data_IF_823075325746
#
_entry.id   IF_823075325746
#
_cell.length_a   1.000
_cell.length_b   1.000
_cell.length_c   1.000
_cell.angle_alpha   90.00
_cell.angle_beta   90.00
_cell.angle_gamma   90.00
#
_symmetry.space_group_name_H-M   'P 1'
#
loop_
_entity.id
_entity.type
_entity.pdbx_description
1 polymer ?
#
# COMPACT_ATOMS: atom_id res chain seq x y z
N UNK A 1 -47.53 -12.78 -62.21
CA UNK A 1 -46.49 -12.43 -60.86
C UNK A 1 -45.39 -12.22 -61.46
N UNK A 2 -44.67 -10.58 -60.94
CA UNK A 2 -43.02 -10.64 -61.45
C UNK A 2 -42.72 -11.88 -60.39
N UNK A 3 -40.83 -12.02 -60.94
CA UNK A 3 -39.84 -12.32 -60.21
C UNK A 3 -39.71 -12.13 -58.65
N UNK A 4 -40.20 -10.80 -58.81
CA UNK A 4 -40.01 -9.85 -57.47
C UNK A 4 -40.99 -10.54 -56.47
N UNK A 5 -42.23 -9.99 -56.85
CA UNK A 5 -43.84 -11.09 -55.66
C UNK A 5 -43.52 -12.40 -55.44
N UNK A 6 -42.69 -13.55 -56.52
CA UNK A 6 -42.42 -14.74 -55.72
C UNK A 6 -41.90 -15.00 -55.01
N UNK A 7 -40.81 -13.90 -55.07
CA UNK A 7 -39.75 -14.11 -54.26
C UNK A 7 -39.68 -12.90 -52.53
N UNK A 8 -40.47 -12.69 -52.69
CA UNK A 8 -41.46 -11.74 -51.67
C UNK A 8 -42.28 -12.58 -50.80
N UNK A 9 -43.29 -13.43 -51.53
CA UNK A 9 -44.03 -14.24 -50.68
C UNK A 9 -42.92 -15.56 -50.36
N UNK A 10 -42.30 -16.21 -51.31
CA UNK A 10 -41.39 -17.00 -50.37
C UNK A 10 -40.48 -16.43 -48.56
N UNK A 11 -40.13 -15.76 -49.12
CA UNK A 11 -39.15 -15.07 -47.91
C UNK A 11 -40.47 -14.93 -46.47
N UNK A 12 -41.59 -14.41 -46.67
CA UNK A 12 -43.04 -14.27 -45.78
C UNK A 12 -42.88 -15.23 -45.40
N UNK A 13 -43.22 -16.31 -46.47
CA UNK A 13 -43.60 -17.63 -45.93
C UNK A 13 -42.39 -18.24 -44.98
N UNK A 14 -41.34 -18.44 -45.50
CA UNK A 14 -40.04 -18.60 -44.46
C UNK A 14 -40.27 -17.89 -43.13
N UNK A 15 -40.43 -16.59 -43.32
CA UNK A 15 -40.42 -16.05 -41.75
C UNK A 15 -41.32 -16.23 -41.05
N UNK A 16 -42.40 -16.45 -41.49
CA UNK A 16 -44.03 -17.33 -40.81
C UNK A 16 -43.27 -18.53 -40.51
N UNK A 17 -42.59 -19.41 -41.18
CA UNK A 17 -42.34 -20.91 -40.72
C UNK A 17 -41.26 -20.74 -39.77
N UNK A 18 -40.04 -19.85 -39.60
CA UNK A 18 -39.03 -19.08 -38.98
C UNK A 18 -39.94 -19.24 -37.51
N UNK A 19 -40.87 -18.16 -37.73
CA UNK A 19 -41.33 -17.34 -36.43
C UNK A 19 -41.88 -18.36 -35.26
N UNK A 20 -42.98 -19.46 -36.20
CA UNK A 20 -43.50 -20.90 -35.48
C UNK A 20 -42.42 -21.79 -34.82
N UNK A 21 -41.25 -22.35 -35.75
CA UNK A 21 -40.43 -23.11 -35.10
C UNK A 21 -39.74 -22.73 -33.95
N UNK A 22 -39.49 -21.38 -34.18
CA UNK A 22 -38.98 -20.20 -32.57
C UNK A 22 -39.62 -20.20 -31.74
N UNK A 23 -41.37 -20.10 -31.92
CA UNK A 23 -41.65 -20.43 -30.89
C UNK A 23 -42.01 -21.76 -30.58
N UNK A 24 -42.60 -22.71 -31.17
CA UNK A 24 -42.47 -23.94 -30.71
C UNK A 24 -41.15 -24.42 -29.86
N UNK A 25 -40.03 -24.19 -30.23
CA UNK A 25 -39.00 -24.53 -29.43
C UNK A 25 -38.69 -23.84 -28.28
N UNK A 26 -38.68 -22.80 -28.18
CA UNK A 26 -39.01 -21.51 -26.98
C UNK A 26 -40.47 -22.50 -25.96
N UNK A 27 -41.01 -22.87 -26.31
CA UNK A 27 -42.11 -23.59 -25.89
C UNK A 27 -41.49 -24.88 -25.09
N UNK A 28 -40.85 -26.00 -26.44
CA UNK A 28 -40.63 -26.85 -25.87
C UNK A 28 -39.05 -26.94 -25.04
N UNK A 29 -38.59 -25.52 -24.81
CA UNK A 29 -37.29 -25.32 -23.85
C UNK A 29 -37.89 -24.80 -22.72
N UNK A 30 -38.91 -24.52 -22.35
CA UNK A 30 -39.57 -24.16 -21.07
C UNK A 30 -39.95 -25.61 -20.49
N UNK A 31 -40.67 -25.91 -20.95
CA UNK A 31 -41.14 -27.46 -20.20
C UNK A 31 -40.29 -28.11 -19.89
N UNK A 32 -38.45 -28.00 -20.29
CA UNK A 32 -37.75 -28.78 -19.77
C UNK A 32 -36.93 -28.11 -18.89
N UNK A 33 -37.11 -26.63 -18.55
CA UNK A 33 -36.15 -25.77 -17.42
C UNK A 33 -36.76 -25.27 -16.36
N UNK A 34 -36.57 -26.28 -15.52
CA UNK A 34 -36.99 -25.71 -13.97
C UNK A 34 -37.08 -24.13 -13.98
N UNK A 35 -37.81 -23.96 -13.41
CA UNK A 35 -38.09 -22.03 -13.42
C UNK A 35 -37.01 -22.15 -12.38
N UNK A 36 -36.28 -21.02 -12.50
CA UNK A 36 -35.25 -20.23 -11.07
C UNK A 36 -36.12 -20.28 -9.61
N UNK A 37 -37.25 -19.56 -9.86
CA UNK A 37 -38.07 -19.34 -8.86
C UNK A 37 -38.24 -20.43 -7.69
N UNK A 38 -37.84 -22.01 -8.51
CA UNK A 38 -38.28 -23.00 -7.17
C UNK A 38 -36.99 -22.85 -6.25
N UNK A 39 -35.86 -22.75 -6.67
CA UNK A 39 -34.55 -23.29 -6.31
C UNK A 39 -33.94 -21.25 -5.30
N UNK A 40 -34.53 -20.71 -5.20
CA UNK A 40 -33.61 -19.10 -4.71
C UNK A 40 -34.27 -18.05 -4.83
N UNK A 41 -34.88 -17.58 -3.41
CA UNK A 41 -35.46 -16.26 -3.63
C UNK A 41 -34.89 -15.20 -4.12
N UNK A 42 -35.76 -14.30 -4.79
CA UNK A 42 -35.27 -12.77 -5.31
C UNK A 42 -34.11 -12.25 -4.32
N UNK A 43 -34.67 -12.01 -3.23
CA UNK A 43 -33.75 -11.60 -2.06
C UNK A 43 -32.50 -12.33 -1.90
N UNK A 44 -32.31 -13.17 -1.91
CA UNK A 44 -31.25 -13.99 -2.42
C UNK A 44 -30.24 -14.22 -3.34
N UNK A 45 -31.11 -14.24 -4.43
CA UNK A 45 -30.35 -14.00 -5.95
C UNK A 45 -29.74 -12.52 -5.81
N UNK A 46 -30.35 -11.13 -5.21
CA UNK A 46 -29.48 -10.36 -5.36
C UNK A 46 -28.33 -9.76 -4.29
N UNK A 47 -27.84 -10.79 -3.98
CA UNK A 47 -27.10 -11.36 -2.80
C UNK A 47 -25.91 -12.29 -3.35
N UNK A 48 -26.07 -13.17 -4.32
CA UNK A 48 -25.33 -13.60 -5.18
C UNK A 48 -24.21 -12.75 -5.90
N UNK A 49 -23.23 -13.04 -5.29
CA UNK A 49 -21.70 -12.37 -6.24
C UNK A 49 -21.53 -13.11 -7.24
N UNK A 50 -21.25 -12.56 -8.50
CA UNK A 50 -20.63 -13.52 -9.86
C UNK A 50 -19.19 -13.20 -9.34
N UNK A 51 -18.27 -14.59 -9.54
CA UNK A 51 -16.86 -14.55 -8.91
C UNK A 51 -16.42 -13.99 -9.97
N UNK A 52 -16.40 -13.74 -10.79
CA UNK A 52 -16.07 -12.13 -12.26
C UNK A 52 -16.60 -11.18 -11.83
N UNK A 53 -16.87 -11.17 -11.21
CA UNK A 53 -17.27 -9.13 -10.79
C UNK A 53 -16.32 -8.69 -9.90
N UNK A 54 -15.12 -9.54 -9.19
CA UNK A 54 -13.90 -8.71 -9.23
C UNK A 54 -13.21 -8.72 -10.16
N UNK A 55 -12.93 -9.19 -11.20
CA UNK A 55 -12.38 -9.17 -12.80
C UNK A 55 -12.69 -7.14 -13.47
N UNK A 56 -14.25 -7.31 -13.29
CA UNK A 56 -14.34 -5.84 -13.68
C UNK A 56 -14.20 -4.77 -12.35
N UNK A 57 -12.70 -5.01 -12.16
CA UNK A 57 -12.60 -3.71 -11.47
C UNK A 57 -12.31 -2.09 -12.03
N UNK A 58 -13.10 -1.24 -11.62
CA UNK A 58 -13.66 -0.15 -12.47
C UNK A 58 -11.70 0.53 -11.78
N UNK A 59 -11.13 0.74 -12.57
CA UNK A 59 -9.72 1.33 -12.69
C UNK A 59 -10.37 2.82 -11.83
N UNK A 60 -10.90 3.09 -11.20
CA UNK A 60 -11.05 4.72 -11.11
C UNK A 60 -10.05 5.33 -11.49
N UNK A 61 -10.44 5.91 -13.08
CA UNK A 61 -9.76 6.74 -13.79
C UNK A 61 -9.20 8.39 -12.56
N UNK A 62 -8.64 8.40 -12.10
CA UNK A 62 -8.11 9.23 -11.55
C UNK A 62 -8.23 10.60 -12.51
N UNK A 63 -9.47 11.86 -11.86
CA UNK A 63 -9.48 12.65 -12.65
C UNK A 63 -8.21 13.23 -13.00
N UNK A 64 -7.16 13.54 -12.35
CA UNK A 64 -6.42 14.13 -12.56
C UNK A 64 -4.90 13.25 -12.31
N UNK A 65 -3.92 13.33 -13.18
CA UNK A 65 -2.97 11.70 -13.70
C UNK A 65 -1.81 12.70 -12.60
N UNK A 66 -1.87 13.43 -11.66
CA UNK A 66 -0.58 14.06 -11.59
C UNK A 66 0.31 15.17 -12.13
N UNK A 67 1.17 16.14 -11.41
CA UNK A 67 1.93 16.92 -12.00
C UNK A 67 3.48 16.28 -11.26
N UNK A 68 5.05 16.36 -12.60
CA UNK A 68 5.77 15.90 -12.18
C UNK A 68 6.33 15.38 -10.31
N UNK A 69 5.60 16.13 -9.74
CA UNK A 69 6.18 16.29 -8.11
C UNK A 69 5.34 14.97 -7.60
N UNK A 70 4.15 15.85 -7.63
CA UNK A 70 2.66 14.42 -7.28
C UNK A 70 2.45 13.44 -8.13
N UNK A 71 2.25 12.41 -7.76
CA UNK A 71 1.50 11.45 -8.33
C UNK A 71 1.22 10.11 -7.67
N UNK A 72 0.33 9.28 -8.78
CA UNK A 72 -0.45 8.56 -7.55
C UNK A 72 0.93 7.52 -8.19
N UNK A 73 1.02 6.35 -7.06
CA UNK A 73 1.84 5.05 -6.99
C UNK A 73 0.55 4.28 -7.79
N UNK A 74 0.82 3.53 -8.64
CA UNK A 74 -0.04 2.49 -9.39
C UNK A 74 0.61 1.48 -9.50
N UNK A 75 1.27 0.93 -9.54
CA UNK A 75 2.81 -0.10 -10.01
C UNK A 75 2.60 -1.14 -9.24
N UNK A 76 1.39 -1.63 -8.45
CA UNK A 76 0.98 -2.95 -7.74
C UNK A 76 0.36 -3.53 -8.78
N UNK A 77 1.27 -5.33 -8.87
CA UNK A 77 0.25 -6.04 -9.62
C UNK A 77 -1.33 -6.13 -9.18
N UNK A 78 -2.22 -6.99 -9.80
CA UNK A 78 -3.80 -7.20 -9.32
C UNK A 78 -3.54 -8.06 -7.81
N UNK A 79 -2.37 -9.20 -8.02
CA UNK A 79 -2.40 -9.81 -6.89
C UNK A 79 -2.03 -9.92 -5.72
N UNK A 80 -1.59 -8.20 -5.47
CA UNK A 80 -1.34 -7.43 -4.73
C UNK A 80 -2.09 -6.51 -3.44
N UNK A 81 -2.63 -6.97 -2.31
CA UNK A 81 -3.38 -5.77 -1.83
C UNK A 81 -2.87 -4.84 -0.96
N UNK A 82 -2.37 -3.84 -2.01
CA UNK A 82 -1.80 -2.69 -2.06
C UNK A 82 -2.60 -1.92 -3.59
N UNK A 83 -3.56 -1.10 -2.89
CA UNK A 83 -3.75 -0.02 -3.87
C UNK A 83 -3.08 1.16 -4.31
N UNK A 84 -3.69 2.12 -4.54
CA UNK A 84 -3.24 3.78 -5.14
C UNK A 84 -3.19 4.17 -3.85
N UNK A 85 -2.07 5.44 -3.64
CA UNK A 85 -1.59 6.26 -2.59
C UNK A 85 -0.43 7.38 -3.44
N UNK A 86 -1.01 8.27 -2.83
CA UNK A 86 -0.01 9.74 -3.82
C UNK A 86 1.36 10.07 -3.20
N UNK A 87 2.50 9.77 -4.06
CA UNK A 87 3.49 9.92 -3.82
C UNK A 87 4.02 11.51 -3.94
N UNK A 88 4.61 12.22 -2.97
CA UNK A 88 5.11 13.55 -2.98
C UNK A 88 6.62 13.13 -2.86
N UNK A 89 7.43 13.23 -4.62
CA UNK A 89 8.54 13.72 -4.87
C UNK A 89 9.28 14.76 -4.74
N UNK A 90 9.70 15.18 -3.85
CA UNK A 90 10.67 16.19 -3.43
C UNK A 90 11.79 16.14 -3.13
N UNK A 91 12.15 14.82 -2.76
CA UNK A 91 13.38 14.51 -3.31
C UNK A 91 13.78 13.24 -3.46
N UNK A 92 14.93 12.48 -4.12
CA UNK A 92 15.44 11.36 -4.29
C UNK A 92 16.56 11.45 -4.02
N UNK A 93 16.89 9.70 -3.88
CA UNK A 93 17.88 8.71 -3.17
C UNK A 93 17.98 8.95 -1.70
N UNK A 94 18.94 8.59 -0.42
CA UNK A 94 19.00 8.62 1.09
C UNK A 94 20.30 8.45 1.63
N UNK A 95 20.54 9.45 2.37
CA UNK A 95 22.12 9.13 2.55
C UNK A 95 22.18 8.26 3.91
N UNK A 96 21.32 7.03 4.24
CA UNK A 96 21.18 6.17 5.04
C UNK A 96 21.43 4.76 3.85
N UNK A 97 22.23 3.72 4.55
CA UNK A 97 22.83 2.64 3.53
C UNK A 97 22.05 1.55 3.96
N UNK A 98 20.53 1.27 3.99
CA UNK A 98 20.34 0.12 4.78
C UNK A 98 20.95 -1.10 2.92
N UNK A 99 20.89 -2.12 3.60
CA UNK A 99 21.38 -3.15 2.67
C UNK A 99 20.12 -3.82 1.96
N UNK A 100 19.53 -3.43 2.08
CA UNK A 100 18.01 -4.55 1.60
C UNK A 100 17.16 -3.02 0.87
N UNK A 101 17.69 -2.03 0.58
CA UNK A 101 17.32 -0.66 0.49
C UNK A 101 16.32 -0.67 -1.01
N UNK A 102 15.53 -0.91 -1.35
CA UNK A 102 14.84 -1.14 -2.43
C UNK A 102 15.09 0.05 -3.68
N UNK A 103 15.41 0.94 -2.74
CA UNK A 103 15.77 2.65 -3.27
C UNK A 103 17.11 2.57 -4.32
N UNK A 104 17.65 1.23 -3.97
CA UNK A 104 18.91 1.26 -5.27
C UNK A 104 18.79 0.35 -6.33
N UNK A 105 17.19 -0.38 -6.51
CA UNK A 105 16.98 -0.61 -7.81
C UNK A 105 16.20 0.14 -8.67
N UNK A 106 15.70 1.04 -7.76
CA UNK A 106 14.95 2.49 -7.93
C UNK A 106 15.28 3.65 -8.94
N UNK A 107 16.59 3.51 -8.17
CA UNK A 107 17.65 4.92 -8.44
C UNK A 107 18.48 4.31 -9.24
N UNK A 108 18.56 3.09 -9.73
CA UNK A 108 19.61 2.50 -10.60
C UNK A 108 21.23 2.40 -9.80
N UNK A 109 21.60 2.26 -8.65
CA UNK A 109 22.32 2.45 -7.87
C UNK A 109 22.68 4.23 -7.55
N UNK A 110 22.15 4.90 -8.16
CA UNK A 110 22.03 6.41 -8.06
C UNK A 110 21.57 6.65 -6.69
N UNK A 111 22.06 6.36 -5.09
CA UNK A 111 21.84 6.70 -3.71
C UNK A 111 22.19 7.83 -3.33
N UNK A 112 22.70 8.78 -3.83
CA UNK A 112 23.11 10.31 -3.19
C UNK A 112 21.88 10.94 -3.50
N UNK A 113 21.57 11.63 -2.32
CA UNK A 113 20.18 12.83 -2.10
C UNK A 113 20.36 13.53 -3.54
N UNK A 114 19.22 14.04 -3.94
CA UNK A 114 19.26 14.76 -4.82
C UNK A 114 17.43 15.26 -4.29
N UNK A 115 17.51 16.79 -5.01
CA UNK A 115 16.46 17.85 -3.59
C UNK A 115 16.03 18.38 -5.52
N UNK A 116 14.78 18.26 -5.18
CA UNK A 116 13.86 19.35 -5.81
C UNK A 116 13.53 20.66 -5.48
N UNK A 117 13.73 21.90 -6.15
CA UNK A 117 13.98 22.74 -5.45
C UNK A 117 12.08 23.04 -4.88
N UNK A 118 12.66 23.70 -3.53
CA UNK A 118 11.66 24.03 -3.02
C UNK A 118 10.34 24.67 -3.58
N UNK A 119 10.52 25.89 -4.10
CA UNK A 119 9.51 26.44 -5.08
C UNK A 119 8.69 25.82 -6.19
N UNK A 120 9.51 24.85 -6.80
CA UNK A 120 8.53 24.18 -7.51
C UNK A 120 7.80 22.78 -6.99
N UNK A 121 8.06 22.49 -5.71
CA UNK A 121 7.37 21.45 -4.63
C UNK A 121 6.00 21.97 -4.38
N UNK A 122 6.09 23.47 -3.59
CA UNK A 122 5.14 24.51 -3.65
C UNK A 122 4.29 24.35 -4.21
N UNK A 123 4.65 24.81 -5.61
CA UNK A 123 3.83 25.13 -7.14
C UNK A 123 2.77 24.09 -7.30
N UNK A 124 3.74 23.03 -7.16
CA UNK A 124 3.20 21.53 -7.73
C UNK A 124 2.17 21.00 -6.27
N UNK A 125 1.83 21.51 -5.12
CA UNK A 125 1.32 21.11 -3.73
C UNK A 125 -0.19 22.10 -4.22
N UNK A 126 -0.20 23.59 -4.39
CA UNK A 126 -0.83 24.20 -5.09
C UNK A 126 -1.72 23.54 -6.22
N UNK A 127 -1.13 23.29 -7.22
CA UNK A 127 -2.06 22.31 -7.86
C UNK A 127 -2.40 20.99 -7.71
N UNK A 128 -1.83 20.49 -6.77
CA UNK A 128 -2.07 19.20 -6.19
C UNK A 128 -3.76 19.44 -5.42
N UNK A 129 -3.65 20.31 -4.82
CA UNK A 129 -4.95 20.79 -3.35
C UNK A 129 -6.06 21.05 -4.32
N UNK A 130 -6.26 21.77 -5.21
CA UNK A 130 -7.49 22.32 -6.14
C UNK A 130 -7.32 20.78 -6.69
N UNK A 131 -6.93 19.92 -7.30
CA UNK A 131 -7.08 18.65 -8.35
C UNK A 131 -7.34 17.44 -7.74
N UNK A 132 -7.14 17.51 -6.41
CA UNK A 132 -7.57 16.19 -5.97
C UNK A 132 -8.56 16.70 -4.76
N UNK A 133 -10.07 16.25 -5.33
CA UNK A 133 -11.09 16.36 -4.79
C UNK A 133 -11.21 15.95 -3.53
N UNK A 134 -10.51 14.75 -3.08
CA UNK A 134 -10.99 14.10 -1.60
C UNK A 134 -9.91 14.13 -0.56
N UNK A 135 -10.04 14.22 0.64
CA UNK A 135 -9.20 13.97 1.47
C UNK A 135 -8.02 12.83 1.37
N UNK A 136 -6.91 12.91 1.44
CA UNK A 136 -5.83 12.28 0.92
C UNK A 136 -4.22 11.92 1.82
N UNK A 137 -3.82 10.90 1.86
CA UNK A 137 -2.28 11.25 2.47
C UNK A 137 -1.62 11.41 1.64
N UNK A 138 -0.42 12.48 1.53
CA UNK A 138 0.72 12.41 0.71
C UNK A 138 1.84 11.88 1.25
N UNK A 139 2.40 10.31 0.74
CA UNK A 139 3.50 9.98 1.04
C UNK A 139 4.78 10.67 0.64
N UNK A 140 5.64 11.09 1.54
CA UNK A 140 6.76 12.03 1.03
C UNK A 140 7.95 11.17 1.58
N UNK A 141 7.79 9.75 2.14
CA UNK A 141 8.94 8.54 2.26
C UNK A 141 9.38 7.71 0.77
N UNK A 142 8.44 7.63 -0.19
CA UNK A 142 8.63 6.44 -1.14
C UNK A 142 10.05 6.38 -1.99
N UNK A 143 10.63 8.10 -2.47
CA UNK A 143 11.67 7.58 -2.98
C UNK A 143 13.04 8.29 -2.37
N UNK A 144 12.71 8.75 -0.87
CA UNK A 144 13.50 9.71 -0.12
C UNK A 144 13.32 8.96 1.69
N UNK A 145 14.31 9.37 2.42
CA UNK A 145 13.99 9.43 3.70
C UNK A 145 13.01 10.97 4.20
N UNK A 146 12.05 10.81 4.99
CA UNK A 146 11.24 12.51 4.83
C UNK A 146 11.79 13.52 5.62
N UNK A 147 12.95 12.67 6.96
CA UNK A 147 13.56 13.68 7.45
C UNK A 147 14.95 13.98 7.34
N UNK A 148 15.38 13.36 5.86
CA UNK A 148 16.88 13.69 5.87
C UNK A 148 17.60 15.10 5.55
N UNK A 149 16.23 16.07 5.35
CA UNK A 149 16.69 17.38 5.13
C UNK A 149 15.57 18.16 5.69
N UNK A 150 15.40 18.20 7.17
CA UNK A 150 15.01 19.25 8.14
C UNK A 150 14.64 20.86 7.31
N UNK A 151 15.14 21.25 6.86
CA UNK A 151 15.44 22.55 6.22
C UNK A 151 14.69 23.05 5.24
N UNK A 152 14.41 21.77 4.17
CA UNK A 152 13.67 22.15 2.93
C UNK A 152 12.61 21.23 3.40
N UNK A 153 12.50 20.80 4.32
CA UNK A 153 10.84 20.40 4.35
C UNK A 153 10.07 20.82 5.26
N UNK A 154 10.63 21.61 6.09
CA UNK A 154 9.91 22.47 6.82
C UNK A 154 8.80 23.73 6.06
N UNK A 155 9.35 24.46 4.95
CA UNK A 155 8.46 24.76 4.64
C UNK A 155 7.44 24.16 3.48
N UNK A 156 7.90 22.85 3.22
CA UNK A 156 6.98 21.83 2.80
C UNK A 156 5.78 21.42 3.42
N UNK A 157 5.97 21.28 4.68
CA UNK A 157 4.61 20.60 5.54
C UNK A 157 4.19 22.15 6.10
N UNK A 158 4.49 22.86 6.27
CA UNK A 158 3.93 24.65 6.96
C UNK A 158 2.95 25.02 5.37
N UNK A 159 3.20 24.06 4.57
CA UNK A 159 2.86 24.27 3.18
C UNK A 159 1.14 23.51 3.61
N UNK A 160 1.35 22.23 4.01
CA UNK A 160 0.08 22.13 4.17
C UNK A 160 -0.92 22.58 5.75
N UNK A 161 -0.57 22.76 6.23
CA UNK A 161 -1.15 23.80 7.24
C UNK A 161 -1.71 24.83 6.42
N UNK A 162 -1.86 25.55 5.52
CA UNK A 162 -2.66 26.34 4.94
C UNK A 162 -4.20 25.94 4.06
N UNK A 163 -4.40 24.50 4.60
CA UNK A 163 -5.47 23.81 3.98
C UNK A 163 -5.92 22.86 4.98
N UNK A 164 -7.19 21.94 5.05
CA UNK A 164 -7.54 21.26 6.07
C UNK A 164 -7.69 19.84 5.77
N UNK A 165 -7.38 19.37 4.09
CA UNK A 165 -7.87 18.44 3.38
C UNK A 165 -7.02 17.51 3.24
N UNK A 166 -6.52 17.79 3.12
CA UNK A 166 -4.82 16.65 2.36
C UNK A 166 -3.95 16.76 3.42
N UNK A 167 -3.28 15.87 3.92
CA UNK A 167 -1.93 15.16 5.13
C UNK A 167 -0.79 14.81 4.27
N UNK A 168 -0.03 15.05 4.85
CA UNK A 168 1.18 14.35 4.38
C UNK A 168 2.43 13.55 5.54
N UNK A 169 2.37 12.58 5.04
CA UNK A 169 3.18 11.35 5.57
C UNK A 169 4.72 11.43 5.43
N UNK A 170 4.89 11.42 6.61
CA UNK A 170 6.25 11.39 7.10
C UNK A 170 7.57 10.12 7.59
N UNK A 171 7.27 9.11 6.81
CA UNK A 171 8.22 7.93 6.63
C UNK A 171 9.69 8.08 6.89
N UNK A 172 10.30 7.76 8.48
CA UNK A 172 11.98 8.40 8.52
C UNK A 172 12.21 7.46 9.57
N UNK A 173 14.04 6.80 9.26
CA UNK A 173 14.37 5.95 9.87
C UNK A 173 15.47 6.70 10.94
N UNK A 174 15.51 8.35 10.69
CA UNK A 174 16.32 9.05 11.40
C UNK A 174 15.75 9.13 12.80
N UNK A 175 16.88 9.72 13.93
CA UNK A 175 16.10 10.06 15.57
C UNK A 175 16.51 11.11 15.89
N UNK A 176 16.65 11.63 17.30
CA UNK A 176 16.59 12.70 17.41
C UNK A 176 16.92 13.93 16.74
N UNK A 177 18.26 13.70 16.19
CA UNK A 177 18.79 14.87 15.36
C UNK A 177 18.26 15.78 14.24
N UNK A 178 16.53 14.96 13.62
CA UNK A 178 16.12 15.44 12.94
C UNK A 178 14.89 15.89 13.20
N UNK A 179 14.48 15.89 14.04
CA UNK A 179 12.80 15.89 14.81
C UNK A 179 12.45 17.45 15.26
N UNK A 180 13.81 18.09 15.55
CA UNK A 180 13.80 19.54 16.24
C UNK A 180 12.26 20.60 15.58
N UNK A 181 12.46 20.19 14.40
CA UNK A 181 11.49 21.66 13.68
C UNK A 181 9.95 20.62 13.61
N UNK A 182 9.91 19.59 14.46
CA UNK A 182 8.15 18.88 14.35
C UNK A 182 7.96 19.19 16.23
N UNK A 183 8.95 19.58 16.84
CA UNK A 183 8.62 19.86 18.32
C UNK A 183 8.59 21.40 18.44
N UNK A 184 9.47 22.13 17.87
CA UNK A 184 9.15 23.78 17.88
C UNK A 184 7.84 23.84 17.54
N UNK A 185 7.08 23.11 16.36
CA UNK A 185 5.93 24.33 15.92
C UNK A 185 5.21 22.73 15.38
N UNK A 186 4.39 22.20 16.38
CA UNK A 186 3.54 21.06 16.02
C UNK A 186 2.08 21.30 14.92
N UNK A 187 1.85 21.09 14.03
CA UNK A 187 1.37 20.33 13.01
C UNK A 187 0.24 19.72 12.60
N UNK A 188 -1.26 20.11 12.37
CA UNK A 188 -2.62 19.25 12.48
C UNK A 188 -2.33 18.49 11.13
N UNK A 189 -1.74 18.73 9.75
CA UNK A 189 -2.09 18.29 9.01
C UNK A 189 -1.02 16.96 8.54
N UNK A 190 0.02 17.05 9.35
CA UNK A 190 1.51 16.54 9.48
C UNK A 190 1.02 14.79 10.49
N UNK A 191 1.31 13.71 9.91
CA UNK A 191 1.33 12.15 10.03
C UNK A 191 2.93 11.73 9.85
N UNK A 192 3.56 11.50 11.23
CA UNK A 192 5.04 11.11 11.20
C UNK A 192 5.19 9.74 11.57
N UNK A 193 5.91 8.90 10.60
CA UNK A 193 6.02 7.50 10.88
C UNK A 193 7.26 7.09 10.62
N UNK A 194 7.65 6.43 11.94
CA UNK A 194 9.09 5.72 12.39
C UNK A 194 9.06 4.35 11.32
N UNK A 195 10.13 3.75 10.87
CA UNK A 195 10.72 2.71 10.21
C UNK A 195 11.77 2.42 11.45
N UNK A 196 11.16 1.24 12.06
CA UNK A 196 11.95 0.86 13.29
C UNK A 196 11.90 -1.24 12.78
N UNK A 197 12.96 -1.87 13.86
CA UNK A 197 13.10 -3.36 13.22
C UNK A 197 13.92 -3.51 14.58
N UNK A 198 14.06 -5.28 14.64
CA UNK A 198 14.80 -5.70 15.56
C UNK A 198 16.28 -5.48 15.43
N UNK A 199 17.08 -5.05 16.99
CA UNK A 199 17.95 -4.50 17.19
C UNK A 199 19.08 -5.21 16.16
N UNK A 200 19.38 -6.36 15.90
CA UNK A 200 20.10 -7.52 15.05
C UNK A 200 19.87 -6.77 13.77
N UNK A 201 18.56 -6.94 13.18
CA UNK A 201 18.47 -6.53 12.04
C UNK A 201 18.97 -5.24 11.44
N UNK A 202 18.57 -4.05 12.67
CA UNK A 202 19.13 -3.20 12.46
C UNK A 202 20.74 -2.79 12.24
N UNK A 203 21.28 -3.44 12.87
CA UNK A 203 22.85 -3.71 12.91
C UNK A 203 23.35 -4.11 12.13
N UNK A 204 22.79 -5.22 11.09
CA UNK A 204 23.21 -5.90 10.45
C UNK A 204 23.33 -4.87 9.07
N UNK A 205 21.86 -4.70 8.68
CA UNK A 205 21.39 -4.14 7.17
C UNK A 205 21.14 -2.69 7.14
N UNK A 206 21.02 -1.93 8.78
CA UNK A 206 20.08 -0.60 8.64
C UNK A 206 21.90 0.23 8.80
N UNK A 207 22.61 -0.02 7.85
CA UNK A 207 23.79 1.40 8.21
C UNK A 207 23.96 2.68 8.46
N UNK A 208 24.40 3.10 8.48
CA UNK A 208 24.14 4.88 8.88
C UNK A 208 23.18 5.37 9.87
N UNK A 209 22.21 4.90 9.76
CA UNK A 209 20.49 4.88 10.57
C UNK A 209 21.08 5.04 11.86
N UNK A 210 20.09 5.63 13.09
CA UNK A 210 20.49 5.89 14.25
C UNK A 210 19.43 4.04 14.76
N UNK A 211 19.99 3.97 16.07
CA UNK A 211 19.42 2.81 16.54
C UNK A 211 17.69 2.57 16.25
N UNK A 212 17.46 1.25 16.56
CA UNK A 212 15.72 1.45 16.71
C UNK A 212 15.09 1.86 17.84
N UNK A 213 15.80 1.69 18.92
CA UNK A 213 15.68 2.29 20.11
C UNK A 213 15.60 3.96 19.98
N UNK A 214 16.53 4.40 19.62
CA UNK A 214 16.74 6.15 19.35
C UNK A 214 15.60 6.48 18.36
N UNK A 215 14.99 5.62 17.37
CA UNK A 215 14.13 6.06 16.86
C UNK A 215 12.59 5.83 17.19
N UNK A 216 12.78 4.82 18.23
CA UNK A 216 11.43 4.51 19.12
C UNK A 216 11.17 5.95 20.09
N UNK A 217 12.47 6.42 21.01
CA UNK A 217 12.41 7.75 21.78
C UNK A 217 12.36 8.91 21.13
N UNK A 218 12.46 9.09 19.85
CA UNK A 218 12.46 10.17 18.91
C UNK A 218 10.56 10.26 18.35
N UNK A 219 9.95 8.89 18.15
CA UNK A 219 8.87 8.98 18.11
C UNK A 219 7.45 9.08 18.82
N UNK A 220 8.25 8.96 20.38
CA UNK A 220 7.81 9.03 21.41
C UNK A 220 7.56 10.81 21.78
N UNK A 221 8.84 11.59 21.60
CA UNK A 221 9.05 13.04 21.62
C UNK A 221 7.66 13.38 20.66
N UNK A 222 7.94 13.23 19.31
CA UNK A 222 6.63 13.77 19.02
C UNK A 222 5.11 13.53 18.82
N UNK A 223 5.10 11.85 18.88
CA UNK A 223 3.74 12.07 19.66
C UNK A 223 3.38 12.38 20.84
N UNK A 224 4.35 12.85 22.04
CA UNK A 224 3.91 14.16 22.90
C UNK A 224 3.63 15.15 22.83
N UNK A 225 4.16 15.77 21.17
CA UNK A 225 4.37 17.19 20.39
C UNK A 225 2.85 17.19 20.03
N UNK A 226 1.89 16.04 20.26
CA UNK A 226 0.66 15.78 19.49
C UNK A 226 0.29 15.44 18.03
N UNK A 227 0.85 14.96 17.59
CA UNK A 227 1.09 14.68 16.24
C UNK A 227 0.54 13.46 16.09
N UNK A 228 0.09 13.13 14.88
CA UNK A 228 -0.97 11.38 14.72
C UNK A 228 0.47 10.72 14.68
N UNK A 229 1.13 9.94 15.34
CA UNK A 229 2.24 9.27 15.10
C UNK A 229 2.30 7.91 14.61
N UNK A 230 3.11 7.25 13.89
CA UNK A 230 2.48 5.74 13.22
C UNK A 230 3.55 4.93 13.37
N UNK A 231 3.95 3.83 13.75
CA UNK A 231 5.24 2.48 12.98
C UNK A 231 4.72 1.85 12.05
N UNK A 232 6.13 1.89 11.46
CA UNK A 232 6.66 0.84 10.40
C UNK A 232 7.65 -0.22 10.73
N UNK A 233 6.72 -1.57 10.64
CA UNK A 233 7.96 -2.79 11.41
C UNK A 233 7.88 -3.31 9.04
N UNK A 234 9.47 -2.65 8.52
CA UNK A 234 9.36 -3.28 7.07
C UNK A 234 10.56 -3.11 6.60
N UNK A 235 11.38 -3.88 6.33
CA UNK A 235 10.93 -5.67 6.17
C UNK A 235 11.08 -5.86 7.65
N UNK A 236 10.42 -7.13 7.61
CA UNK A 236 10.70 -8.01 9.03
C UNK A 236 11.47 -9.01 8.57
N UNK A 237 12.78 -9.38 8.95
CA UNK A 237 12.92 -10.64 8.63
C UNK A 237 13.16 -11.74 9.98
N UNK A 238 13.22 -12.78 9.22
CA UNK A 238 13.01 -14.38 10.20
C UNK A 238 14.64 -14.63 10.67
N UNK A 239 15.49 -13.85 10.97
CA UNK A 239 16.36 -14.22 11.61
C UNK A 239 16.64 -15.04 12.63
N UNK A 240 17.70 -15.45 13.57
CA UNK A 240 17.60 -16.83 15.07
C UNK A 240 17.17 -15.63 15.68
N UNK A 241 15.93 -16.21 16.50
CA UNK A 241 15.55 -15.67 17.53
C UNK A 241 14.77 -14.41 17.15
N UNK A 242 14.27 -14.35 15.89
CA UNK A 242 13.63 -13.25 15.75
C UNK A 242 12.21 -12.96 16.33
N UNK A 243 11.39 -13.91 16.67
CA UNK A 243 10.10 -13.90 17.89
C UNK A 243 10.28 -13.26 19.34
N UNK A 244 11.41 -13.77 19.90
CA UNK A 244 11.92 -13.05 20.48
C UNK A 244 12.23 -11.47 20.81
N UNK A 245 13.34 -11.28 19.53
CA UNK A 245 13.99 -9.87 19.38
C UNK A 245 12.59 -8.65 18.90
N UNK A 246 11.91 -9.39 18.12
CA UNK A 246 10.40 -8.91 17.81
C UNK A 246 9.54 -8.40 19.17
N UNK A 247 9.41 -9.78 19.51
CA UNK A 247 8.19 -8.88 21.03
C UNK A 247 9.23 -8.35 21.68
N UNK A 248 10.46 -8.29 22.55
CA UNK A 248 11.03 -7.22 22.76
C UNK A 248 10.66 -6.04 22.35
N UNK A 249 11.21 -5.76 21.09
CA UNK A 249 11.06 -4.41 20.37
C UNK A 249 9.56 -4.01 20.41
N UNK A 250 8.28 -4.74 20.50
CA UNK A 250 7.01 -4.56 20.50
C UNK A 250 6.82 -3.63 21.57
N UNK A 251 7.57 -4.60 22.76
CA UNK A 251 7.17 -4.29 24.35
C UNK A 251 7.92 -2.83 24.73
N UNK A 252 9.21 -2.77 24.06
CA UNK A 252 9.70 -1.30 24.15
C UNK A 252 8.95 -0.14 23.58
N UNK A 253 8.39 -0.65 22.02
CA UNK A 253 7.67 0.46 21.73
C UNK A 253 6.69 0.90 22.79
N UNK A 254 5.81 0.21 22.85
CA UNK A 254 4.56 0.22 23.92
C UNK A 254 4.54 0.69 25.02
N UNK A 255 5.59 0.47 25.50
CA UNK A 255 6.20 1.00 26.93
C UNK A 255 6.16 2.76 26.82
N UNK A 256 6.51 3.18 25.60
CA UNK A 256 6.77 4.18 25.32
C UNK A 256 5.65 4.81 24.91
N UNK A 257 5.06 4.71 24.11
CA UNK A 257 3.81 5.73 23.87
C UNK A 257 2.53 4.27 22.72
N UNK A 258 1.96 4.61 22.89
CA UNK A 258 0.75 3.78 21.55
C UNK A 258 0.64 4.78 20.47
N UNK A 259 1.23 4.33 18.88
CA UNK A 259 0.67 4.59 17.86
C UNK A 259 -0.36 4.76 17.61
N UNK A 260 -0.68 5.36 16.62
CA UNK A 260 -1.66 5.69 16.05
C UNK A 260 -2.10 4.14 14.56
N UNK A 261 -0.94 4.10 14.35
CA UNK A 261 -1.36 2.86 13.29
C UNK A 261 0.14 2.51 12.96
N UNK A 262 0.05 0.52 13.34
CA UNK A 262 1.00 0.33 13.15
C UNK A 262 1.14 -0.85 11.54
N UNK A 263 2.40 -0.86 10.85
CA UNK A 263 1.98 -1.00 9.31
C UNK A 263 3.65 -2.40 9.14
N UNK A 264 3.05 -3.67 9.14
CA UNK A 264 4.02 -4.53 8.45
C UNK A 264 4.00 -4.86 7.75
N UNK A 265 5.12 -5.48 7.25
CA UNK A 265 5.61 -6.22 5.81
C UNK A 265 6.88 -6.39 6.01
N UNK A 266 6.63 -7.64 5.07
CA UNK A 266 8.17 -8.50 4.53
C UNK A 266 8.87 -8.00 3.78
N UNK A 267 10.30 -8.67 3.49
CA UNK A 267 11.18 -7.98 2.38
C UNK A 267 10.82 -8.56 0.92
N UNK A 268 11.13 -7.75 -0.03
CA UNK A 268 10.63 -7.99 -1.35
C UNK A 268 11.63 -7.77 -2.50
N UNK A 269 12.20 -8.99 -2.68
CA UNK A 269 13.01 -8.77 -3.64
C UNK A 269 13.05 -8.51 -4.91
N UNK A 270 12.71 -7.33 -5.60
CA UNK A 270 13.03 -6.80 -6.44
C UNK A 270 13.92 -6.76 -7.53
N UNK A 271 13.95 -7.63 -8.70
CA UNK A 271 14.98 -8.00 -9.54
C UNK A 271 16.06 -6.67 -9.69
N UNK A 272 15.58 -5.42 -9.51
CA UNK A 272 16.60 -4.53 -9.86
C UNK A 272 17.52 -3.92 -8.63
N UNK A 273 16.73 -3.97 -7.68
CA UNK A 273 16.81 -4.51 -6.26
C UNK A 273 18.28 -5.37 -6.09
N UNK A 274 17.75 -6.44 -6.06
CA UNK A 274 19.34 -7.68 -5.98
C UNK A 274 20.31 -6.92 -6.66
N UNK A 275 19.95 -6.93 -8.00
CA UNK A 275 21.07 -6.22 -8.88
C UNK A 275 21.58 -5.70 -8.78
N UNK A 276 21.34 -4.43 -8.49
CA UNK A 276 22.03 -2.91 -7.97
C UNK A 276 22.55 -3.29 -6.61
N UNK A 277 22.31 -4.26 -5.57
CA UNK A 277 22.56 -4.55 -4.78
C UNK A 277 24.04 -5.17 -4.88
N UNK A 278 24.47 -6.29 -5.71
CA UNK A 278 25.13 -7.11 -5.92
C UNK A 278 26.29 -6.17 -7.04
N UNK A 279 25.70 -5.25 -7.66
CA UNK A 279 27.08 -4.16 -7.92
C UNK A 279 27.61 -3.29 -7.15
N UNK A 280 26.57 -2.84 -6.08
CA UNK A 280 27.32 -2.39 -5.03
C UNK A 280 28.05 -2.69 -4.00
N UNK A 281 28.15 -3.81 -4.21
CA UNK A 281 29.12 -4.73 -3.40
C UNK A 281 28.74 -5.14 -1.78
N UNK A 282 27.61 -5.09 -1.65
CA UNK A 282 26.48 -5.16 -0.21
C UNK A 282 26.51 -6.33 0.61
N UNK A 283 26.44 -5.99 1.59
CA UNK A 283 25.98 -7.61 2.36
C UNK A 283 24.43 -7.94 2.00
N UNK A 284 24.92 -8.78 0.97
CA UNK A 284 23.47 -9.36 0.85
C UNK A 284 23.03 -10.47 1.60
N UNK A 285 23.62 -11.08 2.77
CA UNK A 285 23.05 -12.17 3.49
C UNK A 285 21.26 -11.83 3.86
N UNK A 286 20.54 -10.73 4.09
CA UNK A 286 19.38 -10.68 3.98
C UNK A 286 18.13 -11.09 2.80
N UNK A 287 19.25 -11.68 1.73
CA UNK A 287 18.28 -12.15 0.29
C UNK A 287 18.44 -13.53 0.99
N UNK A 288 18.80 -14.30 1.87
CA UNK A 288 18.41 -15.54 1.95
C UNK A 288 17.36 -15.77 2.55
N UNK A 289 16.31 -15.35 2.85
CA UNK A 289 15.24 -15.87 3.40
C UNK A 289 14.32 -16.01 1.97
N UNK A 290 14.37 -15.16 0.92
CA UNK A 290 13.76 -15.42 -0.41
C UNK A 290 13.61 -17.16 -0.64
N UNK A 291 11.92 -17.61 -0.68
CA UNK A 291 11.71 -19.09 -1.24
C UNK A 291 10.86 -18.62 -2.42
N UNK A 292 9.93 -17.78 -3.03
CA UNK A 292 9.19 -17.99 -3.69
C UNK A 292 9.32 -16.56 -4.44
N UNK A 293 8.43 -16.57 -5.44
CA UNK A 293 8.51 -15.63 -6.55
C UNK A 293 6.98 -15.36 -6.68
N UNK A 294 6.85 -13.85 -6.89
CA UNK A 294 5.85 -13.36 -7.03
C UNK A 294 5.56 -12.83 -8.31
N UNK A 295 4.54 -11.74 -8.33
CA UNK A 295 4.57 -10.87 -9.46
C UNK A 295 4.93 -9.64 -9.01
N UNK A 296 5.38 -9.43 -7.82
CA UNK A 296 6.13 -8.11 -6.95
C UNK A 296 7.42 -8.30 -6.85
N UNK A 297 8.05 -9.82 -7.25
CA UNK A 297 9.65 -9.83 -6.39
C UNK A 297 9.84 -10.70 -5.94
N UNK A 298 10.29 -11.61 -5.48
CA UNK A 298 10.67 -12.71 -4.47
C UNK A 298 10.53 -11.94 -3.35
N UNK A 299 10.18 -13.36 -2.18
CA UNK A 299 9.34 -13.72 -0.89
C UNK A 299 10.18 -14.55 -0.21
N UNK A 300 9.68 -14.25 1.11
CA UNK A 300 9.37 -15.45 1.63
C UNK A 300 8.66 -16.58 1.37
N UNK A 301 8.63 -17.79 1.86
CA UNK A 301 7.35 -18.79 1.75
C UNK A 301 6.58 -18.52 2.19
N UNK A 302 5.14 -18.57 2.07
CA UNK A 302 3.60 -18.32 2.43
C UNK A 302 3.67 -18.76 3.55
N UNK A 303 3.84 -20.02 4.28
CA UNK A 303 4.00 -20.43 5.48
C UNK A 303 5.03 -19.48 6.42
N UNK A 304 6.15 -18.94 6.04
CA UNK A 304 6.78 -18.20 6.76
C UNK A 304 6.24 -16.71 7.12
N UNK A 305 5.44 -16.41 6.07
CA UNK A 305 4.80 -14.88 6.15
C UNK A 305 3.72 -14.95 6.65
N UNK A 306 2.72 -15.68 6.56
CA UNK A 306 1.65 -16.29 7.48
C UNK A 306 2.37 -16.34 8.85
N UNK A 307 3.40 -17.43 9.24
CA UNK A 307 3.68 -17.52 10.89
C UNK A 307 4.35 -16.06 11.15
N UNK A 308 4.57 -14.92 10.53
CA UNK A 308 5.50 -13.68 10.68
C UNK A 308 3.92 -12.86 11.56
N UNK A 309 3.51 -12.69 10.17
CA UNK A 309 2.15 -11.77 10.79
C UNK A 309 1.29 -12.22 11.69
N UNK A 310 0.89 -13.52 11.85
CA UNK A 310 0.22 -14.25 13.07
C UNK A 310 0.70 -14.12 14.22
N UNK A 311 2.27 -14.38 14.52
CA UNK A 311 3.32 -13.85 15.68
C UNK A 311 2.57 -12.24 16.07
N UNK A 312 2.71 -11.39 15.13
CA UNK A 312 2.63 -10.47 15.46
C UNK A 312 1.33 -9.67 15.63
N UNK A 313 0.23 -10.20 15.36
CA UNK A 313 -1.63 -9.98 15.08
C UNK A 313 -1.61 -10.80 17.14
N UNK A 314 -0.93 -11.65 17.28
CA UNK A 314 -1.49 -12.13 18.29
C UNK A 314 -0.68 -11.33 19.82
N UNK A 315 0.44 -11.26 19.51
CA UNK A 315 1.57 -10.36 20.26
C UNK A 315 0.83 -8.93 20.51
N UNK A 316 0.26 -8.37 19.32
CA UNK A 316 -0.02 -6.71 19.56
C UNK A 316 -1.74 -6.91 20.39
N UNK A 317 -2.43 -8.18 20.00
CA UNK A 317 -3.94 -8.71 20.50
C UNK A 317 -3.41 -8.66 22.18
N UNK A 318 -2.61 -9.61 22.62
CA UNK A 318 -1.80 -9.83 24.19
C UNK A 318 -1.57 -8.53 24.31
N UNK A 319 -0.79 -7.62 24.08
CA UNK A 319 -0.63 -6.21 24.72
C UNK A 319 -1.71 -5.24 24.70
N UNK A 320 -3.11 -6.02 24.24
CA UNK A 320 -4.36 -5.14 24.34
C UNK A 320 -4.33 -3.89 23.01
N UNK A 321 -2.99 -3.86 21.98
CA UNK A 321 -3.42 -3.22 20.69
C UNK A 321 -4.34 -3.35 20.04
N UNK A 322 -5.41 -2.75 19.53
CA UNK A 322 -6.43 -2.32 18.96
C UNK A 322 -5.97 -3.28 17.54
N UNK A 323 -6.60 -4.45 16.90
CA UNK A 323 -5.95 -4.98 16.13
C UNK A 323 -6.51 -4.25 14.35
N UNK A 324 -7.37 -3.75 14.79
CA UNK A 324 -8.39 -2.89 13.68
C UNK A 324 -6.71 -1.32 13.17
N UNK A 325 -5.50 -1.12 13.78
CA UNK A 325 -4.78 -0.18 14.07
C UNK A 325 -3.80 -0.63 13.46
N UNK A 326 -3.96 -2.58 12.58
CA UNK A 326 -2.58 -2.96 12.37
C UNK A 326 -2.71 -3.19 10.88
N UNK A 327 -1.99 -2.95 9.98
CA UNK A 327 -1.91 -2.97 8.49
C UNK A 327 -1.25 -3.60 7.96
N UNK A 328 -1.42 -4.78 6.51
CA UNK A 328 -0.22 -5.22 6.20
C UNK A 328 0.52 -4.46 4.60
N UNK A 329 1.75 -4.05 4.33
CA UNK A 329 1.97 -3.35 3.42
C UNK A 329 2.43 -4.43 2.18
N UNK A 330 1.78 -4.33 1.26
CA UNK A 330 2.13 -4.77 -0.10
C UNK A 330 2.70 -5.87 -0.28
N UNK A 331 1.44 -6.92 0.48
CA UNK A 331 1.68 -8.37 0.32
C UNK A 331 0.38 -8.95 -0.30
N UNK A 332 0.88 -10.47 -0.47
CA UNK A 332 -0.37 -10.75 -1.84
C UNK A 332 -2.01 -11.35 -1.20
N UNK A 333 -2.57 -10.83 -1.56
CA UNK A 333 -4.18 -11.07 -1.38
C UNK A 333 -4.11 -12.48 -0.76
N UNK A 334 -3.70 -13.70 -1.26
CA UNK A 334 -3.50 -15.05 -0.46
C UNK A 334 -3.13 -15.03 0.80
N UNK A 335 -2.12 -14.08 1.18
CA UNK A 335 -1.88 -13.79 2.77
C UNK A 335 -3.26 -12.74 3.25
N UNK A 336 -3.26 -12.16 2.83
CA UNK A 336 -4.78 -11.66 3.51
C UNK A 336 -5.84 -12.60 3.78
N UNK A 337 -6.43 -13.20 2.57
CA UNK A 337 -7.27 -14.05 2.44
C UNK A 337 -7.23 -15.33 3.98
N UNK A 338 -5.53 -15.68 4.05
CA UNK A 338 -5.27 -16.82 4.99
C UNK A 338 -5.05 -16.24 6.59
N UNK A 339 -4.82 -14.89 6.45
CA UNK A 339 -5.29 -14.08 7.53
C UNK A 339 -6.75 -13.82 8.13
N UNK A 340 -7.67 -13.68 7.38
CA UNK A 340 -9.19 -13.87 7.77
C UNK A 340 -9.34 -11.86 7.83
N UNK A 341 -8.20 -11.04 6.97
CA UNK A 341 -8.11 -9.61 6.98
C UNK A 341 -8.90 -9.36 5.71
N UNK A 342 -9.82 -7.99 5.99
CA UNK A 342 -10.10 -7.56 4.75
C UNK A 342 -9.73 -6.41 4.24
N UNK A 343 -9.40 -6.34 2.50
CA UNK A 343 -8.69 -5.22 1.81
C UNK A 343 -9.89 -4.83 0.85
N UNK A 344 -9.56 -3.66 0.32
CA UNK A 344 -10.22 -2.69 -0.46
C UNK A 344 -9.82 -2.93 -1.81
N UNK A 345 -9.91 -3.71 -2.72
CA UNK A 345 -9.13 -3.86 -3.95
C UNK A 345 -8.72 -2.36 -4.75
N UNK A 346 -7.94 -2.26 -5.10
CA UNK A 346 -7.31 -0.79 -5.95
C UNK A 346 -6.87 0.52 -4.56
N UNK A 347 -7.18 0.18 -3.18
CA UNK A 347 -7.31 0.91 -2.25
C UNK A 347 -5.88 0.96 -1.46
N UNK A 348 -5.17 1.77 -1.03
CA UNK A 348 -3.77 1.46 -0.31
C UNK A 348 -4.31 1.36 1.12
N UNK A 349 -3.99 -0.01 2.09
CA UNK A 349 -3.98 0.04 3.48
C UNK A 349 -3.44 0.71 4.22
N UNK A 350 -2.57 1.21 3.98
CA UNK A 350 -0.93 2.01 4.64
C UNK A 350 -1.66 4.00 4.65
N UNK A 351 -1.92 4.02 3.40
CA UNK A 351 -2.16 5.64 3.31
C UNK A 351 -3.86 6.20 2.79
N UNK A 352 -4.53 5.09 2.32
CA UNK A 352 -5.76 5.35 1.46
C UNK A 352 -6.79 5.61 2.75
N UNK A 353 -8.05 5.90 2.15
CA UNK A 353 -9.00 6.18 3.08
C UNK A 353 -8.91 5.77 4.53
N UNK A 354 -9.25 4.51 4.25
CA UNK A 354 -8.94 3.65 6.06
C UNK A 354 -8.23 3.78 6.73
N UNK A 355 -7.07 4.83 6.22
CA UNK A 355 -5.96 5.23 7.01
C UNK A 355 -5.55 6.88 7.44
N UNK A 356 -6.81 7.39 6.62
CA UNK A 356 -6.99 8.81 6.97
C UNK A 356 -7.13 9.59 8.32
N UNK A 357 -7.93 8.73 8.59
CA UNK A 357 -9.02 9.17 9.93
C UNK A 357 -8.75 8.06 11.10
N UNK A 358 -7.35 8.17 12.13
CA UNK A 358 -7.14 6.96 12.98
C UNK A 358 -8.06 6.76 14.11
#
# INVERSE_FOLDING_TARGET
MSKIEKKEKHREAAYKAWATMRKEKREKATIKTQKITDFIEPSVIQKIKHPETYRFQQLQRLAWKGNRIVLPFHKTPPDIACGVFWELRWAYGCPLDCNYCYLRGTMRGRMKPQYVKTAHVLEALDEAFVKIPCPTIFNAGELSDALMNPKMMIPIVDKFEEQNKHKIYLLTKFGMKNIQFLLDKPRKQVICGWSINAPTVAKLWEKAAPSPYERIKAAALVKKAGYDTRIRIDPIFPISNWKEEYYHLINELLSHFTPNRIILGTPRGLWKTIEYAKRANINMSWAQFFREQTSWGKKLSFEQRKEIYQFFFDKFDSLGYPLSKVSICKETVEIWDALGLHYTPGMCNCYGKSAFNP
#
